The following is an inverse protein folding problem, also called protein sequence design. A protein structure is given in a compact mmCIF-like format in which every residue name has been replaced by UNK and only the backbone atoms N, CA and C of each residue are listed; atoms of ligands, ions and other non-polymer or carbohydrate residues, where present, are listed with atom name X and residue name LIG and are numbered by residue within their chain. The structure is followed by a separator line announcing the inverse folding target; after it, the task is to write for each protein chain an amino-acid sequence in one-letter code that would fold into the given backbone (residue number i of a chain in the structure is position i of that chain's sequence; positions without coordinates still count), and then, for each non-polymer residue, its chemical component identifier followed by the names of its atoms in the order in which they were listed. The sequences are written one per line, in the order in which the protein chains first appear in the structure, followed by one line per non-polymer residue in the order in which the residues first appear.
data_IF_930177619027
#
_entry.id   IF_930177619027
#
_cell.length_a   1.000
_cell.length_b   1.000
_cell.length_c   1.000
_cell.angle_alpha   90.00
_cell.angle_beta   90.00
_cell.angle_gamma   90.00
#
_symmetry.space_group_name_H-M   'P 1'
#
loop_
_entity.id
_entity.type
_entity.pdbx_description
1 polymer ?
#
# COMPACT_ATOMS: atom_id res chain seq x y z
N UNK A 1 -3.62 11.61 -1.07
CA UNK A 1 -2.87 10.21 -0.95
C UNK A 1 -1.93 10.01 0.50
N UNK A 2 -0.84 11.22 0.13
CA UNK A 2 0.34 10.63 1.48
C UNK A 2 -0.53 10.25 2.76
N UNK A 3 -1.46 10.57 3.45
CA UNK A 3 -1.75 10.62 4.63
C UNK A 3 -3.13 9.42 4.90
N UNK A 4 -3.45 8.90 3.76
CA UNK A 4 -4.64 8.24 3.52
C UNK A 4 -4.22 6.99 3.07
N UNK A 5 -2.99 7.25 1.68
CA UNK A 5 -2.59 5.97 1.49
C UNK A 5 -1.38 6.01 1.73
N UNK A 6 -0.63 5.98 2.84
CA UNK A 6 1.10 6.31 2.93
C UNK A 6 1.90 5.08 2.71
N UNK A 7 3.21 5.34 2.19
CA UNK A 7 4.15 4.69 1.31
C UNK A 7 5.46 4.56 2.19
N UNK A 8 6.51 3.84 1.94
CA UNK A 8 7.51 3.91 2.59
C UNK A 8 8.44 5.07 2.53
N UNK A 9 9.12 5.26 3.07
CA UNK A 9 9.87 6.26 3.33
C UNK A 9 10.90 5.90 1.99
N UNK A 10 11.65 6.74 1.83
CA UNK A 10 12.43 6.78 0.30
C UNK A 10 11.96 6.59 -0.93
N UNK A 11 10.53 6.44 -0.84
CA UNK A 11 9.91 6.26 -2.07
C UNK A 11 9.59 8.17 -2.84
N UNK A 12 9.05 9.06 -1.93
CA UNK A 12 8.76 10.23 -1.99
C UNK A 12 9.72 11.13 -2.11
N UNK A 13 9.79 12.18 -3.03
CA UNK A 13 10.82 13.07 -2.94
C UNK A 13 10.07 14.52 -1.90
N UNK A 14 9.24 14.76 -2.43
CA UNK A 14 8.24 15.78 -1.59
C UNK A 14 8.22 15.76 -0.16
N UNK A 15 8.72 17.23 0.64
CA UNK A 15 8.23 17.16 1.71
C UNK A 15 7.22 16.95 2.37
N UNK A 16 6.14 16.55 1.74
CA UNK A 16 5.25 16.12 2.25
C UNK A 16 4.96 14.56 2.19
N UNK A 17 5.48 13.86 1.51
CA UNK A 17 5.99 12.66 1.12
C UNK A 17 6.71 12.05 1.97
N UNK A 18 7.77 12.62 2.51
CA UNK A 18 8.98 12.22 3.51
C UNK A 18 8.08 12.98 5.34
N UNK A 19 7.56 13.47 5.07
CA UNK A 19 6.36 13.65 6.07
C UNK A 19 5.37 12.71 6.96
N UNK A 20 4.70 12.15 5.82
CA UNK A 20 3.41 11.16 5.97
C UNK A 20 4.15 9.58 5.85
N UNK A 21 5.99 9.68 5.40
CA UNK A 21 6.28 8.17 5.23
C UNK A 21 6.31 7.42 6.55
N UNK A 22 5.71 6.03 6.05
CA UNK A 22 6.42 4.84 6.90
C UNK A 22 7.83 4.53 7.14
N UNK A 23 8.33 4.67 8.13
CA UNK A 23 9.87 4.28 7.92
C UNK A 23 10.50 2.85 8.12
N UNK A 24 8.78 1.47 8.03
CA UNK A 24 9.27 0.79 8.12
C UNK A 24 8.27 -0.67 8.82
N UNK A 25 8.40 -1.68 8.82
CA UNK A 25 7.64 -2.71 9.02
C UNK A 25 6.66 -2.48 10.18
N UNK A 26 7.54 -1.98 10.66
CA UNK A 26 7.09 -2.27 12.77
C UNK A 26 6.20 -0.68 12.76
N UNK A 27 6.42 0.19 11.90
CA UNK A 27 6.09 1.61 11.76
C UNK A 27 3.99 0.87 11.31
N UNK A 28 4.35 0.03 10.01
CA UNK A 28 3.50 -0.32 9.57
C UNK A 28 2.65 -1.41 9.96
N UNK A 29 3.04 -2.33 10.56
CA UNK A 29 2.36 -3.04 11.97
C UNK A 29 1.22 -1.89 12.93
N UNK A 30 2.39 -1.05 13.72
CA UNK A 30 1.64 -0.15 14.35
C UNK A 30 0.29 0.98 13.90
N UNK A 31 1.24 1.05 12.66
CA UNK A 31 -0.42 2.04 12.02
C UNK A 31 -1.82 1.34 11.79
N UNK A 32 -1.30 -0.52 11.19
CA UNK A 32 -2.14 -1.27 11.43
C UNK A 32 -3.26 -1.16 12.66
N UNK A 33 -2.84 -1.55 13.64
CA UNK A 33 -3.21 -1.69 15.01
C UNK A 33 -3.56 -0.89 15.49
N UNK A 34 -3.40 0.45 14.89
CA UNK A 34 -3.76 1.86 15.53
C UNK A 34 -5.37 1.57 15.77
N UNK A 35 -6.12 1.76 16.50
CA UNK A 35 -7.66 2.09 16.73
C UNK A 35 -8.35 2.70 15.79
N UNK A 36 -7.73 3.61 15.04
CA UNK A 36 -8.89 4.89 13.97
C UNK A 36 -7.50 4.65 12.73
N UNK A 37 -6.63 4.37 12.60
CA UNK A 37 -5.75 4.58 11.40
C UNK A 37 -5.37 3.26 10.61
N UNK A 38 -5.34 2.42 11.56
CA UNK A 38 -5.97 0.84 10.52
C UNK A 38 -7.48 0.93 9.86
N UNK A 39 -8.49 0.75 10.84
CA UNK A 39 -9.68 0.47 10.24
C UNK A 39 -10.37 1.43 9.08
N UNK A 40 -9.66 3.13 9.15
CA UNK A 40 -9.85 3.85 7.98
C UNK A 40 -9.15 3.93 6.75
N UNK A 41 -7.67 3.32 7.27
CA UNK A 41 -6.97 2.64 5.66
C UNK A 41 -7.89 1.37 5.00
N UNK A 42 -8.25 0.53 6.05
CA UNK A 42 -9.31 -0.39 5.40
C UNK A 42 -10.22 -0.07 4.79
N UNK A 43 -10.89 0.51 5.37
CA UNK A 43 -12.47 1.17 4.43
C UNK A 43 -11.77 2.30 3.61
N UNK A 44 -10.95 2.66 3.38
CA UNK A 44 -10.65 2.97 1.76
C UNK A 44 -10.18 2.40 1.01
N UNK A 45 -9.50 1.28 1.32
CA UNK A 45 -8.85 0.48 0.59
C UNK A 45 -10.44 -0.22 -0.25
N UNK A 46 -11.14 -0.66 0.91
CA UNK A 46 -13.00 -1.78 0.25
C UNK A 46 -13.08 -0.64 -0.45
N UNK A 47 -13.08 1.30 -0.09
CA UNK A 47 -13.48 1.69 -1.02
C UNK A 47 -13.48 2.33 -2.38
N UNK A 48 -12.01 1.91 -2.29
CA UNK A 48 -11.07 1.84 -3.90
C UNK A 48 -11.99 0.34 -4.35
N UNK A 49 -11.83 -0.75 -4.02
CA UNK A 49 -11.95 -2.03 -4.48
C UNK A 49 -13.60 -2.07 -5.16
N UNK A 50 -14.37 -1.34 -4.09
CA UNK A 50 -15.99 -0.75 -5.09
C UNK A 50 -16.24 -0.40 -6.00
N UNK A 51 -15.37 0.22 -6.63
CA UNK A 51 -15.38 1.16 -8.09
C UNK A 51 -14.99 -0.53 -8.86
N UNK A 52 -16.40 -0.36 -9.84
CA UNK A 52 -15.70 -1.55 -10.61
C UNK A 52 -15.37 -0.77 -12.16
N UNK A 53 -15.12 -1.66 -12.57
CA UNK A 53 -14.58 -1.36 -14.47
C UNK A 53 -14.19 -0.27 -14.42
N UNK A 54 -13.03 0.30 -13.71
CA UNK A 54 -12.25 1.53 -14.00
C UNK A 54 -10.87 1.25 -13.26
N UNK A 55 -9.49 1.37 -13.79
CA UNK A 55 -8.31 1.26 -13.72
C UNK A 55 -8.19 1.83 -12.33
N UNK A 56 -7.04 1.86 -11.51
CA UNK A 56 -6.27 2.78 -10.75
C UNK A 56 -5.92 4.13 -10.96
N UNK A 57 -5.28 4.21 -12.40
CA UNK A 57 -5.17 5.22 -12.82
C UNK A 57 -5.93 6.10 -13.70
N UNK A 58 -7.46 5.64 -13.97
CA UNK A 58 -8.48 6.29 -13.93
C UNK A 58 -9.34 7.15 -12.80
N UNK A 59 -9.25 6.64 -11.93
CA UNK A 59 -9.82 6.63 -10.06
C UNK A 59 -8.63 7.64 -9.75
N UNK A 60 -7.08 7.62 -10.01
CA UNK A 60 -6.19 8.39 -9.12
C UNK A 60 -5.28 9.42 -10.17
N UNK A 61 -5.73 9.13 -11.32
CA UNK A 61 -4.34 9.71 -11.97
C UNK A 61 -3.18 9.49 -11.43
N UNK A 62 -2.07 9.95 -12.37
CA UNK A 62 -0.18 9.53 -12.42
C UNK A 62 0.07 10.92 -11.57
N UNK A 63 0.84 10.72 -10.17
CA UNK A 63 1.20 9.33 -9.79
C UNK A 63 0.86 8.89 -9.00
N UNK A 64 -0.91 9.28 -8.69
CA UNK A 64 -1.04 8.62 -7.28
C UNK A 64 -1.75 6.99 -7.56
N UNK A 65 -2.13 6.59 -9.06
CA UNK A 65 -2.17 5.25 -8.94
C UNK A 65 -0.84 4.58 -8.56
N UNK A 66 0.25 4.99 -8.51
CA UNK A 66 1.65 4.51 -8.28
C UNK A 66 1.70 4.12 -6.51
N UNK A 67 1.47 5.22 -5.83
CA UNK A 67 1.17 5.87 -4.49
C UNK A 67 0.32 4.55 -3.99
N UNK A 68 -0.73 3.99 -4.37
CA UNK A 68 -2.06 3.20 -4.21
C UNK A 68 -1.17 1.20 -3.98
N UNK A 69 0.00 1.92 -5.56
CA UNK A 69 0.54 -0.05 -5.62
C UNK A 69 1.90 0.28 -4.46
N UNK A 70 2.30 1.22 -3.91
CA UNK A 70 3.33 1.53 -2.85
C UNK A 70 2.62 0.89 -1.60
N UNK A 71 1.70 1.98 -1.29
CA UNK A 71 1.05 1.55 -0.02
C UNK A 71 0.55 0.16 -0.02
N UNK A 72 -0.07 -0.76 -1.11
CA UNK A 72 -1.06 -1.47 -1.15
C UNK A 72 0.30 -2.86 -0.71
N UNK A 73 1.56 -2.44 -1.44
CA UNK A 73 2.60 -3.35 -1.04
C UNK A 73 3.12 -3.54 -0.03
N UNK A 74 3.01 -2.36 0.91
CA UNK A 74 4.09 -2.25 2.46
C UNK A 74 2.79 -3.09 2.97
N UNK A 75 1.63 -2.57 3.03
CA UNK A 75 0.38 -2.71 3.80
C UNK A 75 0.21 -4.47 3.71
N UNK A 76 0.13 -5.15 2.52
CA UNK A 76 0.24 -6.91 2.82
C UNK A 76 1.17 -7.17 3.07
N UNK A 77 2.25 -6.65 3.61
CA UNK A 77 3.58 -7.40 4.26
C UNK A 77 3.26 -7.50 5.51
N UNK A 78 2.77 -6.68 5.98
CA UNK A 78 2.03 -6.67 7.56
C UNK A 78 0.57 -7.29 7.91
N UNK A 79 -0.06 -7.44 7.03
CA UNK A 79 -1.40 -7.83 7.16
C UNK A 79 -1.26 -9.53 7.34
N UNK A 80 -0.40 -10.08 6.86
CA UNK A 80 -0.67 -11.58 7.12
C UNK A 80 -1.00 -12.27 8.04
N UNK A 81 -1.52 -11.76 8.81
CA UNK A 81 -2.45 -12.78 9.78
C UNK A 81 -3.41 -13.23 10.24
N UNK A 82 -4.21 -12.97 9.12
CA UNK A 82 -5.95 -12.91 9.21
C UNK A 82 -6.85 -13.83 8.58
N UNK A 83 -6.17 -13.79 7.27
CA UNK A 83 -7.21 -14.94 6.51
C UNK A 83 -6.85 -15.98 4.83
N UNK A 84 -7.34 -16.74 5.07
CA UNK A 84 -6.75 -17.96 3.96
C UNK A 84 -7.19 -17.22 1.91
N UNK A 85 -7.92 -15.86 2.50
CA UNK A 85 -8.31 -14.94 0.82
C UNK A 85 -7.22 -14.16 0.57
N UNK A 86 -6.36 -13.42 1.86
CA UNK A 86 -5.27 -12.44 2.06
C UNK A 86 -6.24 -11.26 2.29
N UNK A 87 -5.20 -10.04 2.41
CA UNK A 87 -6.27 -8.86 2.75
C UNK A 87 -6.68 -7.85 2.15
N UNK A 88 -7.20 -7.21 2.49
CA UNK A 88 -8.15 -5.68 1.23
C UNK A 88 -6.65 -5.59 0.50
N UNK A 89 -5.41 -5.05 1.02
CA UNK A 89 -4.30 -4.64 -0.18
C UNK A 89 -3.89 -5.27 -0.79
N UNK A 90 -3.67 -7.13 -0.50
CA UNK A 90 -3.89 -7.87 -1.63
C UNK A 90 -4.26 -8.28 -2.73
N UNK A 91 -5.48 -8.03 -2.04
CA UNK A 91 -6.98 -7.88 -3.05
C UNK A 91 -6.72 -6.58 -3.81
N UNK A 92 -6.18 -5.06 -3.54
CA UNK A 92 -6.04 -4.14 -4.35
C UNK A 92 -5.24 -4.40 -5.25
N UNK A 93 -3.82 -5.10 -5.16
CA UNK A 93 -2.59 -5.61 -5.94
C UNK A 93 -3.34 -6.31 -7.15
N UNK A 94 -4.06 -7.52 -6.58
CA UNK A 94 -4.87 -8.34 -7.54
C UNK A 94 -5.50 -7.52 -8.93
N UNK A 95 -6.81 -6.60 -7.67
CA UNK A 95 -7.72 -6.04 -8.89
C UNK A 95 -6.95 -4.80 -9.63
N UNK A 96 -5.68 -4.34 -8.76
CA UNK A 96 -5.61 -2.80 -9.85
C UNK A 96 -4.46 -2.89 -10.66
N UNK A 97 -3.44 -4.11 -10.11
CA UNK A 97 -2.40 -4.58 -10.51
C UNK A 97 -1.59 -5.26 -11.05
N UNK A 98 -2.65 -6.47 -11.10
CA UNK A 98 -2.42 -7.88 -12.11
C UNK A 98 -1.69 -8.65 -11.15
N UNK A 99 -1.99 -8.45 -10.17
CA UNK A 99 -1.22 -9.44 -8.60
C UNK A 99 0.49 -9.05 -8.14
N UNK A 100 0.86 -7.80 -9.32
CA UNK A 100 2.21 -7.35 -9.13
C UNK A 100 2.49 -6.36 -8.03
N UNK A 101 3.18 -6.48 -6.84
CA UNK A 101 3.37 -5.54 -5.74
C UNK A 101 4.68 -4.72 -6.38
N UNK A 102 4.63 -3.01 -6.05
CA UNK A 102 5.44 -2.54 -5.70
C UNK A 102 6.98 -3.21 -6.04
N UNK A 103 7.89 -3.22 -6.43
CA UNK A 103 8.70 -3.48 -6.31
C UNK A 103 10.16 -2.53 -5.69
N UNK A 104 10.01 -1.55 -5.86
CA UNK A 104 10.79 -0.58 -5.17
C UNK A 104 10.52 -0.54 -3.67
N UNK A 105 9.24 -0.90 -2.84
CA UNK A 105 8.83 -1.08 -1.91
C UNK A 105 9.18 -2.24 -1.68
N UNK A 106 9.38 -3.23 -2.08
CA UNK A 106 10.15 -4.31 -1.85
C UNK A 106 11.72 -4.41 -1.91
N UNK A 107 12.25 -3.54 -2.69
CA UNK A 107 13.63 -3.41 -2.25
C UNK A 107 14.37 -2.62 -1.34
N UNK A 108 13.49 -1.79 -0.69
CA UNK A 108 13.59 -0.61 0.19
C UNK A 108 12.79 -1.44 1.78
N UNK A 109 12.59 -2.75 1.91
CA UNK A 109 12.50 -3.71 3.06
C UNK A 109 13.20 -4.65 3.30
N UNK A 110 14.17 -5.54 1.86
CA UNK A 110 14.81 -6.17 2.02
C UNK A 110 14.50 -7.45 1.91
N UNK A 111 12.89 -7.38 0.93
CA UNK A 111 11.79 -8.85 0.61
C UNK A 111 12.67 -8.63 -0.91
N UNK A 112 13.19 -8.04 -1.51
CA UNK A 112 13.69 -8.84 -3.12
C UNK A 112 14.91 -9.42 -2.15
N UNK A 113 15.28 -10.47 -2.73
CA UNK A 113 15.96 -11.26 -2.99
C UNK A 113 16.27 -11.12 -4.65
N UNK A 114 17.79 -10.54 -5.25
CA UNK A 114 18.57 -10.78 -6.18
C UNK A 114 17.75 -12.36 -6.98
N UNK A 115 17.10 -11.83 -8.37
CA UNK A 115 17.56 -13.61 -8.99
C UNK A 115 18.49 -13.63 -9.42
N UNK A 116 19.37 -14.22 -8.94
CA UNK A 116 20.48 -14.77 -9.34
C UNK A 116 20.34 -15.62 -10.68
#
# INVERSE_FOLDING_TARGET
MWYIFPQLDGLGFSSTARRYAIRGLDEARSYLEHPVLGPRLVECAEAVLAVQGSSAREIFGTPDDLKLRSCATLFAEVSAEVSAEGSVFHRLIQVYFGGAPDGRTLTLLGQFADPD
#
